data_IF_137411760579
#
_entry.id   IF_137411760579
#
_cell.length_a   1.000
_cell.length_b   1.000
_cell.length_c   1.000
_cell.angle_alpha   90.00
_cell.angle_beta   90.00
_cell.angle_gamma   90.00
#
_symmetry.space_group_name_H-M   'P 1'
#
loop_
_entity.id
_entity.type
_entity.pdbx_description
1 polymer ?
#
# COMPACT_ATOMS: atom_id res chain seq x y z
N UNK A 1 -7.66 5.50 8.26
CA UNK A 1 -8.09 4.14 7.11
C UNK A 1 -7.09 3.35 6.69
N UNK A 2 -7.13 1.92 6.87
CA UNK A 2 -6.17 1.31 6.60
C UNK A 2 -6.05 0.44 5.44
N UNK A 3 -5.07 0.46 4.47
CA UNK A 3 -5.17 -0.18 2.96
C UNK A 3 -3.99 -1.81 3.69
N UNK A 4 -4.62 -2.98 4.04
CA UNK A 4 -4.22 -3.94 4.49
C UNK A 4 -3.21 -4.19 3.80
N UNK A 5 -3.52 -4.53 2.63
CA UNK A 5 -2.67 -5.39 1.61
C UNK A 5 -3.53 -4.93 -0.15
N UNK A 6 -2.79 -5.36 -0.91
CA UNK A 6 -3.29 -5.31 -2.16
C UNK A 6 -2.20 -6.34 -3.03
N UNK A 7 -2.82 -7.15 -4.03
CA UNK A 7 -2.42 -7.78 -5.08
C UNK A 7 -2.13 -7.78 -6.33
N UNK A 8 -1.58 -7.69 -7.13
CA UNK A 8 -2.03 -8.32 -8.91
C UNK A 8 -0.72 -9.37 -9.10
N UNK A 9 -1.57 -10.20 -9.44
CA UNK A 9 -0.69 -11.34 -9.88
C UNK A 9 0.00 -11.57 -11.25
N UNK A 10 1.28 -11.87 -11.00
CA UNK A 10 2.20 -11.69 -11.89
C UNK A 10 2.53 -11.14 -13.66
N UNK A 11 1.57 -12.00 -13.96
CA UNK A 11 1.44 -11.91 -15.26
C UNK A 11 0.25 -10.67 -15.89
N UNK A 12 -0.41 -9.95 -14.92
CA UNK A 12 -1.24 -8.51 -15.11
C UNK A 12 -0.40 -7.23 -14.58
N UNK A 13 0.55 -7.57 -14.04
CA UNK A 13 1.38 -6.58 -13.35
C UNK A 13 1.44 -5.47 -15.10
N UNK A 14 2.19 -3.82 -14.17
CA UNK A 14 2.21 -2.89 -14.92
C UNK A 14 1.54 -2.75 -15.93
N UNK A 15 0.24 -3.17 -15.69
CA UNK A 15 -1.25 -2.60 -16.76
C UNK A 15 -2.17 -1.50 -16.05
N UNK A 16 -1.52 -0.73 -14.95
CA UNK A 16 -2.59 0.14 -14.33
C UNK A 16 -3.91 -0.80 -13.18
N UNK A 17 -3.96 -1.77 -13.05
CA UNK A 17 -4.67 -2.49 -11.93
C UNK A 17 -4.21 -2.28 -11.10
N UNK A 18 -3.15 -1.91 -10.41
CA UNK A 18 -2.28 -1.88 -8.77
C UNK A 18 -2.97 -0.14 -8.48
N UNK A 19 -2.81 0.49 -9.54
CA UNK A 19 -3.13 1.80 -9.27
C UNK A 19 -4.53 1.73 -9.18
N UNK A 20 -5.23 1.02 -10.11
CA UNK A 20 -6.90 1.25 -10.06
C UNK A 20 -7.59 0.81 -8.95
N UNK A 21 -6.83 -0.27 -8.19
CA UNK A 21 -7.02 -1.41 -7.34
C UNK A 21 -7.26 0.59 -6.04
N UNK A 22 -5.82 0.19 -5.73
CA UNK A 22 -5.69 1.82 -5.05
C UNK A 22 -6.44 3.10 -4.89
N UNK A 23 -6.85 3.42 -5.94
CA UNK A 23 -7.82 4.53 -6.44
C UNK A 23 -8.76 4.24 -5.74
N UNK A 24 -9.64 3.21 -5.88
CA UNK A 24 -11.00 2.37 -5.85
C UNK A 24 -11.02 2.20 -3.67
N UNK A 25 -10.04 1.80 -3.76
CA UNK A 25 -9.77 1.98 -1.89
C UNK A 25 -9.62 3.51 -1.01
N UNK A 26 -9.22 3.94 -2.08
CA UNK A 26 -8.69 5.30 -1.66
C UNK A 26 -10.33 5.90 -1.51
N UNK A 27 -10.78 6.23 -2.70
CA UNK A 27 -12.10 6.82 -2.91
C UNK A 27 -13.21 6.18 -1.92
N UNK A 28 -13.02 4.67 -1.95
CA UNK A 28 -14.14 4.47 -0.15
C UNK A 28 -13.62 4.75 0.82
N UNK A 29 -11.99 4.95 1.39
CA UNK A 29 -11.83 5.24 2.53
C UNK A 29 -12.48 6.90 2.29
N UNK A 30 -12.43 7.52 1.72
CA UNK A 30 -12.90 8.73 1.71
C UNK A 30 -14.33 9.12 2.04
N UNK A 31 -15.06 8.58 1.28
CA UNK A 31 -16.33 8.15 1.42
C UNK A 31 -16.59 7.87 2.94
N UNK A 32 -16.39 7.06 3.41
CA UNK A 32 -16.19 6.79 4.91
C UNK A 32 -15.71 7.97 6.13
N UNK A 33 -15.57 9.16 5.30
CA UNK A 33 -14.63 10.02 6.07
C UNK A 33 -13.15 10.06 6.83
N UNK A 34 -12.51 9.04 6.11
CA UNK A 34 -11.22 8.91 6.24
C UNK A 34 -10.32 10.31 5.90
N UNK A 35 -9.91 10.99 7.05
CA UNK A 35 -9.03 12.05 6.58
C UNK A 35 -7.63 11.74 6.16
N UNK A 36 -7.08 10.72 6.94
CA UNK A 36 -5.70 10.33 6.51
C UNK A 36 -5.84 8.64 6.26
N UNK A 37 -4.81 8.59 5.32
CA UNK A 37 -4.70 6.98 4.97
C UNK A 37 -3.30 6.36 5.04
N UNK A 38 -3.39 5.18 5.64
CA UNK A 38 -1.93 4.50 5.99
C UNK A 38 -1.86 3.20 5.48
N UNK A 39 -0.50 2.34 5.13
CA UNK A 39 -0.28 1.19 5.08
C UNK A 39 1.04 0.93 5.11
N UNK A 40 1.46 -0.25 5.55
CA UNK A 40 3.07 -0.94 5.74
C UNK A 40 3.40 -1.60 4.58
N UNK A 41 4.66 -1.46 4.22
CA UNK A 41 5.61 -2.18 3.62
C UNK A 41 6.58 -2.62 3.65
N UNK A 42 7.41 -3.61 3.32
CA UNK A 42 9.03 -4.03 3.50
C UNK A 42 9.61 -2.42 3.16
N UNK A 43 10.65 -2.17 3.52
CA UNK A 43 11.81 -1.37 3.16
C UNK A 43 12.34 -1.98 1.51
N UNK A 44 12.36 -3.39 1.60
CA UNK A 44 12.93 -3.78 0.51
C UNK A 44 12.06 -4.44 -0.48
N UNK A 45 10.93 -4.74 -0.09
CA UNK A 45 10.22 -5.06 -1.08
C UNK A 45 10.17 -5.47 -2.48
N UNK A 46 10.45 -6.63 -2.93
CA UNK A 46 11.07 -7.06 -4.43
C UNK A 46 10.72 -6.43 -5.16
N UNK A 47 9.15 -6.23 -5.12
CA UNK A 47 7.98 -5.54 -6.46
C UNK A 47 8.23 -3.75 -6.67
N UNK A 48 8.97 -3.51 -5.74
CA UNK A 48 9.12 -1.78 -6.15
C UNK A 48 8.00 -0.92 -5.20
N UNK A 49 7.15 -1.65 -4.67
CA UNK A 49 6.10 -1.34 -3.56
C UNK A 49 6.70 0.38 -2.72
N UNK A 50 7.31 0.52 -2.36
CA UNK A 50 7.43 2.10 -1.77
C UNK A 50 7.40 2.96 -3.17
N UNK A 51 8.32 2.20 -4.08
CA UNK A 51 8.03 3.71 -5.55
C UNK A 51 6.69 3.67 -6.30
N UNK A 52 5.98 2.64 -5.75
CA UNK A 52 4.58 2.58 -6.36
C UNK A 52 3.55 3.65 -5.58
N UNK A 53 3.65 3.31 -4.23
CA UNK A 53 3.10 3.90 -3.11
C UNK A 53 3.54 5.99 -2.77
N UNK A 54 4.80 5.94 -3.50
CA UNK A 54 5.12 7.32 -3.67
C UNK A 54 4.27 7.98 -4.49
N UNK A 55 4.81 7.37 -5.67
CA UNK A 55 3.61 7.57 -7.21
C UNK A 55 2.03 7.98 -7.14
N UNK A 56 1.33 7.11 -6.36
CA UNK A 56 0.19 7.50 -5.60
C UNK A 56 -0.32 8.48 -4.61
N UNK A 57 1.34 9.35 -3.86
CA UNK A 57 1.07 10.23 -3.01
C UNK A 57 1.13 9.91 -1.62
N UNK A 58 1.48 9.04 -1.35
CA UNK A 58 1.68 8.51 -0.04
C UNK A 58 3.12 9.14 0.58
N UNK A 59 3.44 9.20 1.76
CA UNK A 59 5.01 9.32 1.81
C UNK A 59 4.85 8.71 3.32
N UNK A 60 6.10 8.64 2.81
CA UNK A 60 7.29 8.00 4.23
C UNK A 60 6.69 8.51 5.45
N UNK A 61 5.82 8.37 6.47
CA UNK A 61 5.71 8.35 7.74
C UNK A 61 6.72 8.23 8.88
N UNK A 62 6.98 7.09 8.95
CA UNK A 62 8.60 6.54 10.01
C UNK A 62 8.78 5.16 9.12
N UNK A 63 9.78 4.67 10.04
CA UNK A 63 9.97 3.37 9.97
C UNK A 63 10.08 2.32 10.72
N UNK A 64 9.58 0.86 10.94
CA UNK A 64 9.40 0.05 11.96
C UNK A 64 10.23 -1.14 12.12
N UNK A 65 10.71 -1.53 13.18
CA UNK A 65 11.29 -3.30 13.06
C UNK A 65 10.07 -4.56 13.95
N UNK A 66 9.74 -5.18 13.02
CA UNK A 66 9.18 -6.41 13.49
C UNK A 66 10.02 -7.44 14.17
N UNK A 67 9.37 -7.76 15.44
CA UNK A 67 10.18 -8.91 16.14
C UNK A 67 9.37 -9.76 16.51
N UNK A 68 9.64 -11.21 16.40
CA UNK A 68 8.99 -11.93 16.23
C UNK A 68 9.49 -13.45 17.10
N UNK A 69 8.77 -14.13 17.96
CA UNK A 69 9.63 -15.35 18.33
C UNK A 69 8.40 -16.74 18.23
N UNK A 70 9.09 -17.48 17.89
CA UNK A 70 8.03 -19.06 17.95
C UNK A 70 8.32 -19.76 19.45
N UNK A 71 7.46 -20.07 19.57
CA UNK A 71 7.27 -21.08 20.94
C UNK A 71 7.66 -22.60 20.85
#
# INVERSE_FOLDING_TARGET
>A
GIIYEIGVSAPFRRRGIGTALMLAAIGWLASKGAEVIELSTDDDNPTGAPAFYARLGFKRAYGGLLFLKEL
#
